data_IF_376220295244
#
_entry.id   IF_376220295244
#
_cell.length_a   1.000
_cell.length_b   1.000
_cell.length_c   1.000
_cell.angle_alpha   90.00
_cell.angle_beta   90.00
_cell.angle_gamma   90.00
#
_symmetry.space_group_name_H-M   'P 1'
#
loop_
_entity.id
_entity.type
_entity.pdbx_description
1 polymer ?
#
# COMPACT_ATOMS: atom_id res chain seq x y z
N UNK A 1 10.71 -11.52 -25.21
CA UNK A 1 9.24 -10.81 -24.85
C UNK A 1 10.04 -10.25 -23.72
N UNK A 2 9.65 -9.13 -23.42
CA UNK A 2 10.45 -8.13 -22.37
C UNK A 2 9.38 -7.91 -21.20
N UNK A 3 9.27 -8.89 -19.88
CA UNK A 3 8.25 -8.41 -19.12
C UNK A 3 8.67 -7.08 -18.15
N UNK A 4 7.40 -6.30 -18.50
CA UNK A 4 7.20 -5.24 -17.83
C UNK A 4 7.47 -4.79 -16.22
N UNK A 5 8.98 -5.20 -15.76
CA UNK A 5 8.80 -5.22 -14.50
C UNK A 5 8.64 -3.38 -13.60
N UNK A 6 8.56 -2.48 -15.05
CA UNK A 6 8.31 -0.79 -14.47
C UNK A 6 7.08 -0.78 -13.91
N UNK A 7 6.24 -1.51 -13.89
CA UNK A 7 4.82 -1.02 -12.98
C UNK A 7 4.68 -2.02 -11.93
N UNK A 8 5.06 -3.03 -11.75
CA UNK A 8 5.29 -3.92 -10.68
C UNK A 8 6.02 -3.24 -9.60
N UNK A 9 7.07 -3.17 -9.48
CA UNK A 9 7.92 -2.24 -8.74
C UNK A 9 7.39 -0.66 -8.52
N UNK A 10 7.14 -0.19 -9.18
CA UNK A 10 6.16 1.53 -8.69
C UNK A 10 5.25 1.36 -7.98
N UNK A 11 4.61 0.14 -7.88
CA UNK A 11 3.57 0.32 -7.09
C UNK A 11 4.09 -0.99 -5.14
N UNK A 12 5.35 -1.49 -5.54
CA UNK A 12 5.57 -2.66 -4.48
C UNK A 12 4.93 -2.86 -3.37
N UNK A 13 5.05 -1.08 -2.44
CA UNK A 13 4.33 -0.74 -1.12
C UNK A 13 3.33 -0.97 -0.97
N UNK A 14 2.48 -1.38 -1.94
CA UNK A 14 0.91 -1.55 -1.81
C UNK A 14 1.16 -3.03 -1.39
N UNK A 15 1.69 -3.62 -2.40
CA UNK A 15 1.43 -5.52 -2.55
C UNK A 15 2.17 -5.76 -1.09
N UNK A 16 3.62 -5.18 -0.16
CA UNK A 16 3.54 -5.06 0.60
C UNK A 16 2.50 -5.02 2.19
N UNK A 17 2.07 -3.40 2.36
CA UNK A 17 0.56 -3.27 2.58
C UNK A 17 -0.13 -4.79 2.88
N UNK A 18 -0.99 -5.17 1.60
CA UNK A 18 -1.83 -6.09 1.82
C UNK A 18 -1.32 -7.22 2.69
N UNK A 19 -0.20 -7.78 1.98
CA UNK A 19 0.58 -8.77 3.06
C UNK A 19 0.67 -8.77 4.41
N UNK A 20 1.10 -7.52 4.90
CA UNK A 20 1.13 -7.03 5.96
C UNK A 20 -0.27 -7.40 6.62
N UNK A 21 -1.47 -6.81 6.47
CA UNK A 21 -2.48 -7.11 6.76
C UNK A 21 -3.70 -7.87 6.80
N UNK A 22 -3.18 -8.94 5.37
CA UNK A 22 -3.23 -10.46 5.77
C UNK A 22 -2.93 -11.09 6.44
N UNK A 23 -1.30 -10.92 7.44
CA UNK A 23 -1.13 -11.58 8.57
C UNK A 23 -1.79 -11.23 9.18
N UNK A 24 -2.48 -10.31 9.81
CA UNK A 24 -3.58 -9.62 10.85
C UNK A 24 -5.34 -10.57 10.45
N UNK A 25 -5.17 -11.41 9.53
CA UNK A 25 -7.03 -11.84 8.70
C UNK A 25 -7.41 -10.39 7.70
N UNK A 26 -7.14 -9.68 7.80
CA UNK A 26 -7.38 -8.48 7.02
C UNK A 26 -7.26 -8.41 5.53
N UNK A 27 -8.31 -8.90 5.13
CA UNK A 27 -7.98 -9.49 3.55
C UNK A 27 -9.06 -8.17 2.46
N UNK A 28 -8.62 -8.12 1.67
CA UNK A 28 -8.98 -7.12 0.67
C UNK A 28 -10.06 -8.05 0.19
N UNK A 29 -11.89 -7.56 -0.01
CA UNK A 29 -12.68 -8.63 -0.43
C UNK A 29 -12.60 -8.18 -2.11
N UNK A 30 -13.07 -8.82 -3.00
CA UNK A 30 -12.64 -8.23 -4.22
C UNK A 30 -13.76 -7.37 -4.93
N UNK A 31 -14.93 -7.11 -4.54
CA UNK A 31 -15.56 -6.05 -4.76
C UNK A 31 -15.21 -4.81 -4.01
N UNK A 32 -14.58 -4.83 -3.12
CA UNK A 32 -13.61 -3.45 -2.56
C UNK A 32 -12.87 -2.82 -3.39
N UNK A 33 -13.03 -1.41 -3.45
CA UNK A 33 -11.74 -1.06 -4.04
C UNK A 33 -10.96 -0.58 -2.93
N UNK A 34 -9.37 -0.45 -3.32
CA UNK A 34 -8.48 0.10 -2.30
C UNK A 34 -8.64 0.82 -1.19
N UNK A 35 -9.06 1.78 -1.44
CA UNK A 35 -9.59 3.35 -0.78
C UNK A 35 -10.96 2.50 0.50
N UNK A 36 -11.71 2.05 -0.25
CA UNK A 36 -12.74 1.39 0.47
C UNK A 36 -12.08 0.41 1.72
N UNK A 37 -11.29 -0.21 0.97
CA UNK A 37 -10.45 -1.41 1.98
C UNK A 37 -9.90 -0.97 2.63
N UNK A 38 -9.21 0.12 2.63
CA UNK A 38 -8.37 1.34 2.95
C UNK A 38 -9.37 1.78 5.38
N UNK A 39 -10.34 1.87 4.49
CA UNK A 39 -11.29 2.84 5.61
C UNK A 39 -11.98 1.95 6.14
N UNK A 40 -11.56 0.20 5.65
CA UNK A 40 -12.31 -0.67 6.95
C UNK A 40 -11.01 -1.06 8.09
N UNK A 41 -9.94 -0.82 7.11
CA UNK A 41 -9.28 -1.46 7.98
C UNK A 41 -8.68 -0.19 9.37
N UNK A 42 -9.19 1.09 9.16
CA UNK A 42 -9.28 2.08 10.17
C UNK A 42 -8.25 2.20 10.08
N UNK A 43 -6.54 2.17 9.85
CA UNK A 43 -4.86 2.17 10.00
C UNK A 43 -4.87 3.81 8.96
N UNK A 44 -4.42 4.98 9.65
CA UNK A 44 -3.98 6.05 9.24
C UNK A 44 -2.88 5.58 8.12
N UNK A 45 -2.09 4.98 8.20
CA UNK A 45 -1.08 4.18 7.47
C UNK A 45 -1.67 3.66 6.59
N UNK A 46 -2.83 2.56 6.51
CA UNK A 46 -3.10 1.94 5.58
C UNK A 46 -3.79 2.89 4.38
N UNK A 47 -4.49 4.27 4.91
CA UNK A 47 -4.92 4.95 4.57
C UNK A 47 -3.46 5.95 3.23
N UNK A 48 -2.81 6.36 3.80
CA UNK A 48 -1.89 6.97 3.58
C UNK A 48 -1.08 6.09 2.07
N UNK A 49 -0.74 5.03 2.33
CA UNK A 49 0.03 4.22 1.38
C UNK A 49 -1.41 3.90 0.69
N UNK A 50 -2.38 3.92 0.97
CA UNK A 50 -3.40 3.16 -0.53
C UNK A 50 -3.75 4.42 -1.20
N UNK A 51 -3.50 5.47 -0.44
CA UNK A 51 -3.56 7.02 -1.88
C UNK A 51 -2.61 7.22 -2.27
N UNK A 52 -1.26 7.31 -1.97
CA UNK A 52 -0.12 7.12 -2.75
C UNK A 52 -0.52 5.69 -4.06
N UNK A 53 -0.80 4.60 -3.65
CA UNK A 53 -0.80 3.90 -4.62
C UNK A 53 -1.83 4.17 -5.68
N UNK A 54 -3.51 4.58 -5.67
CA UNK A 54 -4.52 5.71 -6.60
C UNK A 54 -3.10 6.12 -7.59
N UNK A 55 -2.50 7.39 -6.48
CA UNK A 55 -2.23 8.59 -7.18
C UNK A 55 -1.36 7.88 -8.32
N UNK A 56 -0.27 6.95 -8.23
CA UNK A 56 0.74 6.31 -8.70
C UNK A 56 0.18 5.76 -9.98
N UNK A 57 -0.71 4.74 -9.71
CA UNK A 57 -1.22 3.89 -10.59
C UNK A 57 -2.34 4.30 -11.65
N UNK A 58 -3.32 5.12 -11.14
CA UNK A 58 -4.24 5.49 -11.94
C UNK A 58 -3.92 7.05 -12.04
N UNK A 59 -3.45 7.70 -11.63
CA UNK A 59 -2.89 9.58 -11.83
C UNK A 59 -1.57 9.50 -12.66
N UNK A 60 -0.91 8.27 -12.91
CA UNK A 60 0.12 8.13 -13.40
C UNK A 60 1.60 9.14 -12.96
N UNK A 61 1.45 9.47 -11.68
CA UNK A 61 2.15 10.49 -10.85
C UNK A 61 3.43 9.38 -10.90
N UNK A 62 4.63 10.09 -10.12
CA UNK A 62 6.00 9.28 -9.26
C UNK A 62 6.28 9.60 -7.79
N UNK A 63 6.76 8.69 -7.18
CA UNK A 63 6.66 9.03 -5.76
C UNK A 63 8.28 9.85 -5.98
N UNK A 64 8.10 10.43 -5.01
CA UNK A 64 9.04 11.49 -4.61
C UNK A 64 10.24 10.54 -3.59
N UNK A 65 11.44 11.05 -3.67
CA UNK A 65 12.13 10.04 -2.68
C UNK A 65 12.29 10.55 -1.73
N UNK A 66 11.20 11.70 -1.10
CA UNK A 66 10.70 12.02 0.28
C UNK A 66 9.43 11.16 0.49
N UNK A 67 8.41 11.15 -0.25
CA UNK A 67 7.14 10.37 -0.23
C UNK A 67 7.54 9.21 -0.37
N UNK A 68 8.03 8.22 -1.27
CA UNK A 68 8.62 6.77 -0.91
C UNK A 68 9.23 6.71 1.12
N UNK A 69 10.17 7.36 1.22
CA UNK A 69 10.59 7.23 2.86
C UNK A 69 9.07 7.41 3.51
N UNK A 70 8.61 8.19 3.22
CA UNK A 70 7.19 8.25 4.55
C UNK A 70 6.35 6.91 3.94
N UNK A 71 6.14 6.63 3.08
CA UNK A 71 5.87 4.86 2.54
C UNK A 71 6.14 4.16 3.59
N UNK A 72 7.70 3.77 3.32
CA UNK A 72 8.17 2.81 4.23
C UNK A 72 8.39 3.27 6.06
N UNK A 73 7.94 4.23 6.43
CA UNK A 73 7.82 4.80 7.67
C UNK A 73 6.62 4.12 8.12
N UNK A 74 5.46 4.51 7.43
CA UNK A 74 3.79 3.90 7.21
C UNK A 74 4.22 2.57 7.50
N UNK A 75 4.29 1.75 6.58
CA UNK A 75 4.84 0.04 6.31
C UNK A 75 5.55 -0.27 7.70
N UNK A 76 6.41 -0.21 8.03
CA UNK A 76 7.09 -0.42 9.42
C UNK A 76 6.48 0.24 11.21
N UNK A 77 5.69 1.10 10.60
CA UNK A 77 4.63 1.84 11.70
C UNK A 77 3.63 0.25 11.76
N UNK A 78 2.92 0.00 10.49
CA UNK A 78 2.49 -1.15 10.47
C UNK A 78 2.56 -2.20 10.99
N UNK A 79 3.70 -2.45 10.54
CA UNK A 79 4.37 -3.89 11.01
C UNK A 79 4.77 -3.78 12.42
N UNK A 80 5.27 -3.09 13.26
CA UNK A 80 5.20 -2.96 14.37
C UNK A 80 3.88 -3.00 15.10
N UNK A 81 3.06 -2.66 14.93
CA UNK A 81 1.67 -2.69 15.31
C UNK A 81 1.21 -3.74 15.16
N UNK A 82 1.88 -5.05 14.16
CA UNK A 82 1.32 -6.65 14.54
C UNK A 82 2.35 -7.24 15.66
N UNK A 83 2.90 -6.97 16.19
CA UNK A 83 4.15 -7.21 16.86
C UNK A 83 3.85 -7.45 18.88
N UNK A 84 2.75 -6.95 18.73
CA UNK A 84 2.27 -7.12 20.32
C UNK A 84 1.01 -7.50 20.61
#
# INVERSE_FOLDING_TARGET
>A
MGVGHGESSRVDFYQRLLNLLAKRGLTRETHLTPLEFAAQVGATEAAVITTAYNRVRFGNQKLSPAESRMLEQALARLEKGVAQ
#
